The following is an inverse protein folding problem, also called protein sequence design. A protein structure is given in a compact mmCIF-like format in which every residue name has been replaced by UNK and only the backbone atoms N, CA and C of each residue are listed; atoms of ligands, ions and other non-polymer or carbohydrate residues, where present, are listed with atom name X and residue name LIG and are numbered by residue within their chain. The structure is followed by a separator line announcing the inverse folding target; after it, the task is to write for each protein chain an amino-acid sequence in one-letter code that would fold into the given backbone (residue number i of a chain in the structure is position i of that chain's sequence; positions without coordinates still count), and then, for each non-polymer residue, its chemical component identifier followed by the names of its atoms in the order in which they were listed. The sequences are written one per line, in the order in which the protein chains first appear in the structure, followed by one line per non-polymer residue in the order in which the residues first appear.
data_IF_993963524505
#
_entry.id   IF_993963524505
#
_cell.length_a   1.000
_cell.length_b   1.000
_cell.length_c   1.000
_cell.angle_alpha   90.00
_cell.angle_beta   90.00
_cell.angle_gamma   90.00
#
_symmetry.space_group_name_H-M   'P 1'
#
loop_
_entity.id
_entity.type
_entity.pdbx_description
1 polymer ?
#
# COMPACT_ATOMS: atom_id res chain seq x y z
N UNK A 1 -15.21 -4.34 -2.24
CA UNK A 1 -16.05 -4.96 -0.73
C UNK A 1 -15.24 -5.90 -0.43
N UNK A 2 -14.73 -5.89 0.64
CA UNK A 2 -13.46 -6.79 1.52
C UNK A 2 -14.99 -8.35 1.44
N UNK A 3 -14.56 -9.41 1.19
CA UNK A 3 -15.09 -10.74 1.35
C UNK A 3 -14.04 -11.54 1.65
N UNK A 4 -14.45 -12.05 3.06
CA UNK A 4 -13.03 -13.12 3.40
C UNK A 4 -14.24 -14.06 3.73
N UNK A 5 -14.19 -15.51 3.27
CA UNK A 5 -14.98 -16.34 3.53
C UNK A 5 -14.25 -17.42 4.60
N UNK A 6 -14.86 -17.71 5.61
CA UNK A 6 -14.57 -18.18 7.01
C UNK A 6 -15.51 -19.88 6.96
N UNK A 7 -14.41 -21.00 6.84
CA UNK A 7 -14.68 -22.33 6.78
C UNK A 7 -15.25 -22.45 8.20
N UNK A 8 -16.03 -23.94 8.34
CA UNK A 8 -16.71 -24.40 10.12
C UNK A 8 -15.03 -24.76 10.00
N UNK A 9 -14.68 -24.79 11.22
CA UNK A 9 -13.57 -25.07 11.68
C UNK A 9 -12.06 -23.87 11.32
N UNK A 10 -12.16 -22.90 11.22
CA UNK A 10 -11.31 -22.32 11.40
C UNK A 10 -11.30 -21.29 12.43
N UNK A 11 -9.81 -21.44 13.38
CA UNK A 11 -9.58 -20.36 13.89
C UNK A 11 -9.76 -18.68 13.75
N UNK A 12 -10.64 -17.96 14.19
CA UNK A 12 -10.67 -16.91 14.28
C UNK A 12 -9.48 -15.59 14.10
N UNK A 13 -8.24 -15.97 14.65
CA UNK A 13 -7.30 -15.40 14.59
C UNK A 13 -6.94 -15.50 12.89
N UNK A 14 -6.83 -16.76 12.23
CA UNK A 14 -6.52 -16.88 10.69
C UNK A 14 -7.17 -15.82 9.42
N UNK A 15 -8.52 -15.72 9.69
CA UNK A 15 -9.89 -15.09 9.30
C UNK A 15 -9.18 -13.93 9.31
N UNK A 16 -8.98 -13.20 10.32
CA UNK A 16 -8.59 -11.97 10.87
C UNK A 16 -7.13 -11.40 10.41
N UNK A 17 -6.24 -12.29 10.22
CA UNK A 17 -4.60 -12.50 9.80
C UNK A 17 -5.43 -12.05 8.17
N UNK A 18 -6.11 -13.05 7.60
CA UNK A 18 -6.21 -12.81 6.21
C UNK A 18 -6.75 -11.68 5.58
N UNK A 19 -8.08 -11.25 6.45
CA UNK A 19 -8.57 -10.15 6.68
C UNK A 19 -7.27 -9.09 6.40
N UNK A 20 -6.95 -8.52 7.14
CA UNK A 20 -5.97 -7.81 7.59
C UNK A 20 -5.11 -7.87 6.18
N UNK A 21 -4.44 -9.21 5.97
CA UNK A 21 -3.68 -8.70 4.60
C UNK A 21 -4.62 -8.15 3.45
N UNK A 22 -5.91 -9.25 3.56
CA UNK A 22 -6.30 -8.20 1.44
C UNK A 22 -6.64 -6.48 1.85
N UNK A 23 -7.06 -6.28 3.84
CA UNK A 23 -7.35 -4.89 3.69
C UNK A 23 -5.97 -3.88 3.26
N UNK A 24 -4.83 -4.60 3.61
CA UNK A 24 -3.49 -4.02 3.54
C UNK A 24 -3.07 -4.05 2.13
N UNK A 25 -3.65 -5.12 1.58
CA UNK A 25 -2.99 -5.05 -0.15
C UNK A 25 -4.05 -4.44 -0.94
N UNK A 26 -4.95 -3.94 -0.75
CA UNK A 26 -5.79 -3.43 -1.46
C UNK A 26 -5.71 -1.83 -1.20
N UNK A 27 -4.89 -1.37 -0.06
CA UNK A 27 -4.40 -0.16 0.49
C UNK A 27 -5.58 0.95 0.15
N UNK A 28 -6.76 0.84 0.56
CA UNK A 28 -7.64 1.76 0.99
C UNK A 28 -7.68 3.24 2.16
N UNK A 29 -6.75 2.88 2.85
CA UNK A 29 -5.82 4.01 3.71
C UNK A 29 -5.12 4.62 3.32
N UNK A 30 -3.98 4.60 2.60
CA UNK A 30 -3.54 5.02 1.92
C UNK A 30 -3.87 6.27 0.36
N UNK A 31 -5.24 5.38 0.12
CA UNK A 31 -5.45 6.33 -1.19
C UNK A 31 -6.76 7.20 -0.56
N UNK A 32 -6.88 7.01 0.77
CA UNK A 32 -8.12 7.77 1.42
C UNK A 32 -7.33 9.16 1.79
N UNK A 33 -6.09 8.93 2.45
CA UNK A 33 -4.95 9.87 2.98
C UNK A 33 -4.09 10.44 1.66
N UNK A 34 -4.09 9.96 0.92
CA UNK A 34 -3.61 10.52 -0.68
C UNK A 34 -5.05 11.75 -1.28
N UNK A 35 -6.14 11.25 -1.04
CA UNK A 35 -7.11 11.99 -1.72
C UNK A 35 -7.67 13.24 -0.87
N UNK A 36 -7.57 12.86 0.59
CA UNK A 36 -7.33 13.98 1.49
C UNK A 36 -7.25 15.88 0.82
N UNK A 37 -6.30 15.74 0.03
CA UNK A 37 -5.52 17.21 -0.57
C UNK A 37 -5.51 16.89 -1.84
N UNK A 38 -5.89 18.03 -2.75
CA UNK A 38 -5.85 18.26 -3.56
C UNK A 38 -3.87 18.13 -4.07
N UNK A 39 -3.12 17.33 -4.83
CA UNK A 39 -2.00 18.03 -4.82
C UNK A 39 -2.08 18.39 -6.65
N UNK A 40 -1.52 19.04 -7.09
CA UNK A 40 -0.95 19.27 -8.64
C UNK A 40 -0.02 18.65 -9.01
N UNK A 41 -0.50 17.91 -10.47
CA UNK A 41 0.39 17.10 -11.21
C UNK A 41 1.89 17.25 -11.02
N UNK A 42 2.40 18.84 -11.47
CA UNK A 42 3.20 19.02 -11.38
C UNK A 42 4.39 18.43 -10.31
N UNK A 43 3.66 18.53 -8.83
CA UNK A 43 4.09 18.46 -7.57
C UNK A 43 4.27 16.68 -7.74
N UNK A 44 3.53 15.57 -8.17
CA UNK A 44 3.27 14.35 -8.11
C UNK A 44 4.32 13.78 -9.17
N UNK A 45 4.24 14.44 -9.92
CA UNK A 45 5.80 14.24 -10.92
C UNK A 45 6.92 14.19 -10.60
N UNK A 46 7.24 15.16 -9.57
CA UNK A 46 8.20 15.52 -9.51
C UNK A 46 8.97 14.48 -7.88
N UNK A 47 7.72 14.13 -7.18
CA UNK A 47 8.21 13.88 -6.03
C UNK A 47 8.54 12.10 -6.49
N UNK A 48 7.46 11.65 -7.65
CA UNK A 48 7.67 9.86 -8.25
C UNK A 48 9.12 10.21 -8.53
N UNK A 49 9.55 11.18 -9.73
CA UNK A 49 11.75 11.41 -10.18
C UNK A 49 12.62 11.20 -8.65
N UNK A 50 12.58 11.97 -7.64
CA UNK A 50 13.01 12.38 -6.86
C UNK A 50 13.10 10.98 -5.89
N UNK A 51 12.25 10.26 -5.64
CA UNK A 51 11.51 8.91 -5.37
C UNK A 51 12.98 7.75 -6.13
N UNK A 52 12.01 8.17 -7.64
CA UNK A 52 13.33 6.74 -8.50
C UNK A 52 14.73 6.91 -8.04
N UNK A 53 15.05 8.37 -8.29
CA UNK A 53 16.62 8.36 -8.45
C UNK A 53 17.17 8.16 -6.55
N UNK A 54 15.99 8.13 -5.55
CA UNK A 54 16.82 7.33 -4.32
C UNK A 54 17.21 6.16 -4.18
N UNK A 55 16.20 5.74 -4.97
CA UNK A 55 16.55 4.19 -4.97
C UNK A 55 17.21 4.05 -6.00
N UNK A 56 17.46 4.21 -7.16
CA UNK A 56 18.45 4.13 -8.04
C UNK A 56 20.13 4.00 -7.42
N UNK A 57 20.27 5.25 -6.50
CA UNK A 57 21.40 5.30 -5.92
C UNK A 57 22.07 4.62 -4.88
N UNK A 58 20.73 3.85 -4.29
CA UNK A 58 20.25 2.45 -3.13
C UNK A 58 20.83 2.13 -3.89
N UNK A 59 21.00 1.19 -4.77
CA UNK A 59 21.30 0.02 -5.27
C UNK A 59 22.33 0.39 -6.18
N UNK A 60 22.55 2.11 -6.74
CA UNK A 60 24.19 1.20 -7.00
C UNK A 60 25.80 1.46 -5.85
N UNK A 61 25.07 2.20 -4.91
CA UNK A 61 25.72 2.05 -3.58
C UNK A 61 26.12 0.92 -2.96
N UNK A 62 25.31 -0.39 -3.66
CA UNK A 62 25.08 -2.17 -3.20
C UNK A 62 25.99 -2.56 -3.93
N UNK A 63 25.78 -1.88 -5.21
CA UNK A 63 26.99 -2.50 -6.63
C UNK A 63 28.55 -2.00 -6.33
#
# INVERSE_FOLDING_TARGET
MIIVHVKEGESLEKSLNAFKKKFQRIGIVKELRARKVYNKPSVVRRQKKLKAILRQKYVDSLE
#
